data_IF_721471415952
#
_entry.id   IF_721471415952
#
_cell.length_a   1.000
_cell.length_b   1.000
_cell.length_c   1.000
_cell.angle_alpha   90.00
_cell.angle_beta   90.00
_cell.angle_gamma   90.00
#
_symmetry.space_group_name_H-M   'P 1'
#
loop_
_entity.id
_entity.type
_entity.pdbx_description
1 polymer ?
#
# COMPACT_ATOMS: atom_id res chain seq x y z
N UNK A 1 26.79 10.61 0.02
CA UNK A 1 26.52 9.40 0.45
C UNK A 1 25.99 8.95 -0.72
N UNK A 2 25.94 7.52 -0.67
CA UNK A 2 25.15 6.89 -2.03
C UNK A 2 24.65 5.71 -1.15
N UNK A 3 23.45 5.08 -1.80
CA UNK A 3 23.17 3.56 -1.48
C UNK A 3 22.97 3.01 -3.13
N UNK A 4 23.68 1.64 -2.77
CA UNK A 4 23.62 0.50 -3.76
C UNK A 4 22.40 0.11 -4.15
N UNK A 5 21.37 0.06 -4.94
CA UNK A 5 19.75 -0.22 -5.31
C UNK A 5 20.11 -1.63 -5.50
N UNK A 6 19.20 -2.65 -4.76
CA UNK A 6 18.61 -3.96 -5.22
C UNK A 6 17.19 -4.15 -5.64
N UNK A 7 16.87 -5.24 -6.54
CA UNK A 7 15.56 -5.37 -6.94
C UNK A 7 15.02 -6.38 -5.75
N UNK A 8 13.88 -6.57 -5.75
CA UNK A 8 13.13 -8.18 -4.61
C UNK A 8 13.93 -9.58 -4.33
N UNK A 9 14.86 -9.58 -5.50
CA UNK A 9 15.54 -10.96 -6.09
C UNK A 9 16.65 -10.91 -5.91
N UNK A 10 17.58 -9.67 -4.96
CA UNK A 10 19.11 -9.14 -4.73
C UNK A 10 19.22 -8.81 -6.18
N UNK A 11 19.17 -8.71 -7.21
CA UNK A 11 19.60 -8.29 -8.10
C UNK A 11 20.06 -6.56 -8.33
N UNK A 12 21.26 -6.03 -8.35
CA UNK A 12 21.76 -4.98 -8.46
C UNK A 12 21.07 -3.85 -9.43
N UNK A 13 20.37 -3.24 -9.42
CA UNK A 13 20.35 -1.45 -10.27
C UNK A 13 20.85 -0.49 -9.97
N UNK A 14 21.97 -0.27 -9.58
CA UNK A 14 23.04 0.95 -9.82
C UNK A 14 23.16 1.56 -8.61
N UNK A 15 23.63 2.82 -8.49
CA UNK A 15 23.37 3.65 -7.17
C UNK A 15 22.09 4.96 -7.01
N UNK A 16 21.69 5.03 -5.97
CA UNK A 16 20.87 6.34 -5.88
C UNK A 16 21.55 7.07 -4.78
N UNK A 17 21.41 8.72 -4.86
CA UNK A 17 21.72 9.57 -4.14
C UNK A 17 20.94 9.72 -2.54
N UNK A 18 21.66 9.11 -1.49
CA UNK A 18 21.07 8.70 -0.01
C UNK A 18 19.92 10.13 0.25
N UNK A 19 20.33 11.51 -0.30
CA UNK A 19 19.85 12.48 -0.03
C UNK A 19 18.37 12.48 -1.01
N UNK A 20 18.03 11.82 -2.06
CA UNK A 20 17.03 12.02 -2.65
C UNK A 20 16.38 10.70 -2.48
N UNK A 21 16.57 10.34 -1.04
CA UNK A 21 15.23 8.64 -0.76
C UNK A 21 15.27 9.14 0.47
N UNK A 22 14.17 8.25 0.86
CA UNK A 22 13.80 8.08 2.48
C UNK A 22 13.67 6.69 2.81
N UNK A 23 14.57 6.23 3.58
CA UNK A 23 14.60 4.98 4.09
C UNK A 23 13.22 4.36 4.67
N UNK A 24 12.20 3.07 4.16
CA UNK A 24 11.51 2.49 4.97
C UNK A 24 12.06 1.75 5.89
N UNK A 25 11.04 1.27 7.21
CA UNK A 25 11.05 0.54 8.25
C UNK A 25 10.95 -0.67 8.04
N UNK A 26 10.57 -1.04 7.12
CA UNK A 26 10.70 -2.45 6.49
C UNK A 26 9.92 -2.36 4.86
N UNK A 27 9.48 -3.88 4.28
CA UNK A 27 9.49 -3.75 2.86
C UNK A 27 8.40 -2.99 2.40
N UNK A 28 7.17 -2.68 3.28
CA UNK A 28 6.02 -2.00 2.85
C UNK A 28 6.70 -0.26 2.97
N UNK A 29 7.61 -0.27 2.40
CA UNK A 29 8.31 0.92 1.46
C UNK A 29 7.37 2.33 2.40
N UNK A 30 8.35 3.25 2.45
CA UNK A 30 7.51 4.83 3.24
C UNK A 30 5.87 5.18 2.71
N UNK A 31 5.81 5.61 3.82
CA UNK A 31 3.87 6.23 3.45
C UNK A 31 4.41 7.42 2.21
N UNK A 32 3.36 7.37 1.48
CA UNK A 32 3.25 7.97 0.48
C UNK A 32 1.42 9.08 0.18
N UNK A 33 1.77 10.22 0.74
CA UNK A 33 0.46 11.01 0.90
C UNK A 33 -0.24 11.12 -0.53
N UNK A 34 -1.54 10.21 -0.38
CA UNK A 34 -2.47 10.43 -1.95
C UNK A 34 -3.54 11.22 -1.32
N UNK A 35 -4.47 11.47 -2.54
CA UNK A 35 -5.72 12.44 -2.45
C UNK A 35 -6.82 11.36 -3.16
N UNK A 36 -6.88 10.06 -3.48
CA UNK A 36 -7.62 9.54 -4.83
C UNK A 36 -8.75 8.66 -4.27
N UNK A 37 -9.71 9.26 -4.63
CA UNK A 37 -11.20 8.18 -4.87
C UNK A 37 -11.70 7.32 -5.86
N UNK A 38 -11.76 5.96 -4.91
CA UNK A 38 -11.14 4.46 -5.39
C UNK A 38 -12.50 4.01 -5.49
N UNK A 39 -13.30 3.62 -6.38
CA UNK A 39 -13.99 1.86 -6.36
C UNK A 39 -13.88 0.41 -5.75
N UNK A 40 -13.84 -0.35 -5.21
CA UNK A 40 -13.92 -1.59 -4.99
C UNK A 40 -14.70 -2.13 -6.09
N UNK A 41 -13.46 -2.99 -7.21
CA UNK A 41 -13.85 -3.62 -8.31
C UNK A 41 -13.81 -5.08 -7.80
N UNK A 42 -12.91 -5.46 -7.29
CA UNK A 42 -12.92 -6.97 -7.12
C UNK A 42 -13.32 -7.79 -5.39
N UNK A 43 -13.94 -8.81 -5.50
CA UNK A 43 -14.30 -9.36 -4.23
C UNK A 43 -13.45 -10.58 -3.48
N UNK A 44 -13.29 -10.63 -2.14
CA UNK A 44 -11.85 -11.69 -2.12
C UNK A 44 -11.16 -11.00 -1.62
N UNK A 45 -10.92 -9.62 -1.74
CA UNK A 45 -9.47 -9.28 -1.44
C UNK A 45 -9.53 -8.56 0.02
N UNK A 46 -8.05 -9.10 0.97
CA UNK A 46 -8.38 -9.12 2.40
C UNK A 46 -7.80 -7.50 2.63
N UNK A 47 -9.03 -7.17 3.62
CA UNK A 47 -8.50 -5.19 4.02
C UNK A 47 -7.41 -5.53 5.52
N UNK A 48 -6.81 -5.52 5.25
CA UNK A 48 -5.16 -5.37 6.60
C UNK A 48 -5.08 -4.51 7.93
N UNK A 49 -5.55 -4.70 9.16
CA UNK A 49 -4.63 -3.66 9.82
C UNK A 49 -3.56 -2.71 9.70
N UNK A 50 -2.52 -4.00 9.58
CA UNK A 50 -1.22 -4.18 9.27
C UNK A 50 -0.59 -4.57 8.17
N UNK A 51 0.37 -4.11 7.36
CA UNK A 51 1.08 -4.64 6.25
C UNK A 51 2.40 -4.42 6.20
N UNK A 52 3.01 -4.52 7.22
CA UNK A 52 4.36 -4.37 8.25
C UNK A 52 4.42 -5.98 8.19
N UNK A 53 3.57 -6.59 8.84
CA UNK A 53 3.51 -7.90 9.03
C UNK A 53 2.65 -8.90 8.74
N UNK A 54 1.39 -8.04 8.12
CA UNK A 54 0.07 -8.92 7.38
C UNK A 54 -0.67 -10.09 8.52
N UNK A 55 -0.50 -9.84 9.66
CA UNK A 55 -0.78 -10.76 10.21
C UNK A 55 -2.42 -10.27 11.37
N UNK A 56 -2.65 -9.23 10.78
CA UNK A 56 -4.03 -9.10 11.09
C UNK A 56 -5.07 -8.21 10.16
N UNK A 57 -5.98 -8.86 10.22
CA UNK A 57 -7.46 -8.69 9.43
C UNK A 57 -8.26 -8.41 9.96
N UNK A 58 -8.82 -6.92 9.11
CA UNK A 58 -10.44 -6.53 9.73
C UNK A 58 -10.97 -6.96 8.50
N UNK A 59 -11.06 -7.52 7.58
CA UNK A 59 -12.17 -8.35 6.97
C UNK A 59 -11.29 -8.59 5.32
N UNK A 60 -12.46 -8.40 4.67
CA UNK A 60 -12.56 -8.49 3.01
C UNK A 60 -13.20 -7.54 2.10
N UNK A 61 -13.24 -7.63 0.83
CA UNK A 61 -13.62 -6.76 0.18
C UNK A 61 -15.44 -7.10 -0.63
N UNK A 62 -15.65 -8.59 -0.04
CA UNK A 62 -16.82 -8.87 -0.76
C UNK A 62 -17.82 -7.96 -0.18
N UNK A 63 -18.20 -7.69 1.04
CA UNK A 63 -19.06 -6.72 1.35
C UNK A 63 -19.63 -5.26 1.28
N UNK A 64 -18.39 -5.14 0.72
CA UNK A 64 -18.03 -3.73 0.21
C UNK A 64 -17.70 -3.21 -1.39
N UNK A 65 -18.28 -4.34 -2.31
CA UNK A 65 -18.00 -4.30 -3.39
C UNK A 65 -18.77 -2.77 -4.16
N UNK A 66 -18.55 -2.73 -5.04
CA UNK A 66 -18.39 -1.55 -5.72
C UNK A 66 -19.05 -0.01 -4.72
N UNK A 67 -18.71 -0.30 -3.30
CA UNK A 67 -18.63 0.78 -2.75
C UNK A 67 -17.11 1.78 -2.83
N UNK A 68 -17.30 3.16 -2.85
CA UNK A 68 -16.82 3.74 -3.06
C UNK A 68 -16.03 4.52 -1.65
N UNK A 69 -14.41 4.67 -1.76
CA UNK A 69 -13.66 4.70 -0.73
C UNK A 69 -12.42 6.35 -0.82
N UNK A 70 -11.96 6.75 -0.25
CA UNK A 70 -10.97 7.05 -0.48
C UNK A 70 -9.48 6.95 -0.25
N UNK A 71 -8.83 7.11 -0.96
CA UNK A 71 -6.96 6.82 -0.57
C UNK A 71 -6.54 7.66 -0.35
N UNK A 72 -5.70 7.88 1.29
CA UNK A 72 -5.52 9.15 1.74
C UNK A 72 -3.93 8.92 1.49
N UNK A 73 -3.20 7.48 1.74
CA UNK A 73 -1.64 7.24 1.51
C UNK A 73 -1.88 5.78 0.61
N UNK A 74 -0.70 5.50 0.20
CA UNK A 74 -0.07 4.31 -0.55
C UNK A 74 1.30 4.14 0.08
N UNK A 75 1.41 2.86 -0.65
CA UNK A 75 2.82 1.84 0.47
C UNK A 75 3.04 1.10 -0.99
N UNK A 76 3.99 1.77 -1.40
CA UNK A 76 4.74 0.39 -2.31
C UNK A 76 5.76 -0.74 -2.06
N UNK A 77 5.26 -1.96 -1.67
CA UNK A 77 5.89 -3.02 -1.07
C UNK A 77 6.65 -3.44 -1.61
N UNK A 78 7.51 -3.91 -1.11
CA UNK A 78 9.05 -4.59 -2.06
C UNK A 78 8.37 -5.97 -2.96
N UNK A 79 7.57 -5.99 -2.69
CA UNK A 79 6.95 -7.26 -3.68
C UNK A 79 6.47 -6.77 -4.81
N UNK A 80 6.47 -5.65 -5.28
CA UNK A 80 5.82 -4.82 -6.16
C UNK A 80 4.52 -4.67 -6.18
N UNK A 81 3.77 -5.09 -5.09
CA UNK A 81 2.11 -4.71 -4.69
C UNK A 81 2.29 -3.26 -3.92
N UNK A 82 1.13 -2.85 -4.64
CA UNK A 82 0.88 -1.65 -4.38
C UNK A 82 -0.47 -1.37 -2.98
N UNK A 83 -0.09 -0.54 -1.90
CA UNK A 83 -1.59 -0.45 -0.33
C UNK A 83 -1.91 0.64 -0.46
N UNK A 84 -2.97 1.14 -0.76
CA UNK A 84 -3.90 1.97 -0.25
C UNK A 84 -4.50 2.14 1.00
N UNK A 85 -4.33 2.74 2.19
CA UNK A 85 -4.94 3.41 3.03
C UNK A 85 -6.35 4.10 3.56
N UNK A 86 -7.02 2.97 3.25
CA UNK A 86 -8.75 3.68 2.97
C UNK A 86 -9.00 4.23 3.76
N UNK A 87 -10.25 5.20 3.43
CA UNK A 87 -11.17 5.73 4.03
C UNK A 87 -12.58 5.88 3.68
N UNK A 88 -13.47 5.57 4.42
CA UNK A 88 -14.82 5.74 4.33
C UNK A 88 -15.17 7.16 3.80
N UNK A 89 -16.53 7.30 3.68
CA UNK A 89 -17.06 8.75 3.44
C UNK A 89 -16.98 9.71 4.33
N UNK A 90 -17.07 9.09 5.85
CA UNK A 90 -16.78 9.55 7.08
C UNK A 90 -15.61 10.17 7.78
N UNK A 91 -15.00 9.74 6.70
CA UNK A 91 -13.21 9.94 7.45
C UNK A 91 -12.73 8.81 8.43
N UNK A 92 -13.22 7.79 8.28
CA UNK A 92 -13.27 6.70 9.27
C UNK A 92 -12.34 5.80 8.29
N UNK A 93 -10.87 5.28 8.76
CA UNK A 93 -9.72 4.50 8.71
C UNK A 93 -10.51 2.76 8.32
N UNK A 94 -10.56 2.70 7.35
CA UNK A 94 -11.04 0.79 7.02
C UNK A 94 -9.87 -0.13 6.84
N UNK A 95 -8.61 0.02 6.99
CA UNK A 95 -7.76 -0.80 6.50
C UNK A 95 -6.93 -0.60 5.60
N UNK A 96 -5.86 -1.39 5.37
CA UNK A 96 -4.61 -1.51 4.16
C UNK A 96 -5.18 -2.45 3.04
N UNK A 97 -6.01 -1.56 1.62
CA UNK A 97 -6.13 -2.87 0.61
C UNK A 97 -5.06 -2.50 -0.37
N UNK A 98 -4.44 -3.88 -1.34
CA UNK A 98 -3.88 -4.02 -2.10
C UNK A 98 -4.69 -3.43 -3.39
N UNK A 99 -3.93 -2.35 -3.93
CA UNK A 99 -4.59 -1.39 -4.91
C UNK A 99 -5.27 -2.02 -6.22
N UNK A 100 -4.92 -3.46 -6.52
CA UNK A 100 -5.28 -4.28 -7.53
C UNK A 100 -7.18 -4.74 -7.26
N UNK A 101 -7.41 -4.23 -6.12
CA UNK A 101 -9.03 -4.48 -5.53
C UNK A 101 -9.71 -2.99 -6.04
N UNK A 102 -8.86 -2.31 -6.33
CA UNK A 102 -9.45 -0.50 -6.91
C UNK A 102 -9.48 -0.45 -8.40
N UNK A 103 -10.39 0.82 -8.63
CA UNK A 103 -9.93 1.55 -9.57
C UNK A 103 -10.14 3.00 -9.47
#
# INVERSE_FOLDING_TARGET
MYYSLYDNKGTWKGYINAAGVTSAKGPQGAWLKINKPVTIERKGYTIWANIDTFSHKKGNTTGIYKKKYQAQGQYHHFSGATYYSLYDKNGTWKGYLNSNATK
#
